data_IF_459647009354
#
_entry.id   IF_459647009354
#
_cell.length_a   1.000
_cell.length_b   1.000
_cell.length_c   1.000
_cell.angle_alpha   90.00
_cell.angle_beta   90.00
_cell.angle_gamma   90.00
#
_symmetry.space_group_name_H-M   'P 1'
#
loop_
_entity.id
_entity.type
_entity.pdbx_description
1 polymer ?
#
# COMPACT_ATOMS: atom_id res chain seq x y z
N UNK A 1 -10.24 -3.93 25.15
CA UNK A 1 -11.01 -2.79 24.24
C UNK A 1 -10.90 -3.74 22.57
N UNK A 2 -11.79 -4.30 22.35
CA UNK A 2 -11.69 -5.66 21.41
C UNK A 2 -12.17 -4.79 20.02
N UNK A 3 -11.39 -5.42 18.91
CA UNK A 3 -11.70 -5.46 17.55
C UNK A 3 -10.18 -6.24 16.69
N UNK A 4 -9.60 -6.85 16.92
CA UNK A 4 -8.65 -7.70 16.20
C UNK A 4 -9.70 -7.59 14.60
N UNK A 5 -9.59 -6.28 13.81
CA UNK A 5 -10.59 -6.99 12.30
C UNK A 5 -9.32 -7.44 11.56
N UNK A 6 -9.10 -8.44 11.83
CA UNK A 6 -7.72 -9.38 11.12
C UNK A 6 -8.17 -9.43 9.18
N UNK A 7 -8.37 -8.06 9.19
CA UNK A 7 -8.86 -7.58 7.66
C UNK A 7 -7.27 -7.11 6.97
N UNK A 8 -6.24 -8.53 6.39
CA UNK A 8 -5.31 -7.55 5.60
C UNK A 8 -5.41 -5.80 4.84
N UNK A 9 -6.57 -5.98 4.95
CA UNK A 9 -6.61 -4.15 4.17
C UNK A 9 -6.38 -3.01 5.01
N UNK A 10 -7.31 -3.42 6.39
CA UNK A 10 -6.91 -2.12 6.87
C UNK A 10 -4.85 -2.60 8.25
N UNK A 11 -4.02 -3.08 7.50
CA UNK A 11 -2.86 -3.30 7.58
C UNK A 11 -2.20 -1.60 7.43
N UNK A 12 -1.81 -1.18 8.36
CA UNK A 12 -1.15 0.25 8.03
C UNK A 12 0.80 -0.05 7.53
N UNK A 13 0.34 0.22 6.44
CA UNK A 13 1.73 -0.27 5.53
C UNK A 13 3.17 0.87 6.26
N UNK A 14 2.64 2.34 6.28
CA UNK A 14 3.30 3.35 6.65
C UNK A 14 2.66 3.79 8.03
N UNK A 15 3.66 3.86 9.18
CA UNK A 15 3.23 4.22 10.36
C UNK A 15 3.11 5.90 10.27
N UNK A 16 4.17 6.42 9.57
CA UNK A 16 4.58 7.80 9.48
C UNK A 16 3.15 8.64 8.89
N UNK A 17 1.93 8.53 8.08
CA UNK A 17 1.19 8.98 7.45
C UNK A 17 -0.31 7.97 7.65
N UNK A 18 -0.13 7.01 8.44
CA UNK A 18 -1.22 5.70 8.59
C UNK A 18 -1.75 5.45 7.23
N UNK A 19 -0.82 5.37 6.04
CA UNK A 19 -1.41 4.43 4.62
C UNK A 19 -1.81 3.14 5.01
N UNK A 20 -2.63 2.92 4.52
CA UNK A 20 -3.08 1.40 4.76
C UNK A 20 -2.86 0.40 3.58
N UNK A 21 -2.89 -0.86 3.61
CA UNK A 21 -2.05 -1.52 2.13
C UNK A 21 -3.69 -1.25 1.31
N UNK A 22 -5.04 -1.10 1.55
CA UNK A 22 -6.13 -1.14 0.70
C UNK A 22 -6.00 0.54 0.63
N UNK A 23 -5.09 1.53 0.83
CA UNK A 23 -5.46 2.65 0.04
C UNK A 23 -4.22 2.30 -1.48
N UNK A 24 -3.05 1.88 -0.63
CA UNK A 24 -2.24 1.30 -1.56
C UNK A 24 -2.52 0.96 -2.81
N UNK A 25 -3.56 -0.55 -2.51
CA UNK A 25 -3.70 -1.43 -3.47
C UNK A 25 -5.04 -0.60 -4.34
N UNK A 26 -6.22 0.46 -3.69
CA UNK A 26 -6.92 1.05 -4.59
C UNK A 26 -6.07 2.02 -5.72
N UNK A 27 -5.31 2.59 -5.20
CA UNK A 27 -4.50 3.61 -6.18
C UNK A 27 -3.85 3.09 -7.18
N UNK A 28 -2.86 1.84 -6.84
CA UNK A 28 -2.76 0.96 -7.75
C UNK A 28 -3.52 0.40 -8.76
N UNK A 29 -5.04 0.24 -8.62
CA UNK A 29 -5.81 -0.39 -9.38
C UNK A 29 -6.39 0.52 -10.19
N UNK A 30 -6.19 1.85 -9.71
CA UNK A 30 -6.06 2.89 -10.66
C UNK A 30 -5.30 3.26 -11.35
N UNK A 31 -4.23 2.73 -11.84
CA UNK A 31 -2.64 2.67 -12.82
C UNK A 31 -1.73 3.30 -12.35
N UNK A 32 -1.93 3.63 -10.60
CA UNK A 32 -1.03 5.06 -10.00
C UNK A 32 0.09 3.94 -9.63
N UNK A 33 1.42 4.82 -10.21
CA UNK A 33 2.89 4.11 -9.86
C UNK A 33 3.33 5.02 -8.24
N UNK A 34 4.35 3.80 -7.83
CA UNK A 34 4.74 4.27 -6.31
C UNK A 34 4.95 5.78 -6.16
N UNK A 35 5.18 6.32 -6.95
CA UNK A 35 5.37 8.10 -6.77
C UNK A 35 4.12 8.82 -6.41
N UNK A 36 3.02 8.20 -7.35
CA UNK A 36 1.63 8.84 -7.20
C UNK A 36 1.20 8.69 -6.39
N UNK A 37 1.46 7.16 -6.04
CA UNK A 37 0.31 6.74 -4.66
C UNK A 37 1.11 7.66 -3.23
N UNK A 38 2.75 7.71 -3.14
CA UNK A 38 3.63 8.26 -2.12
C UNK A 38 2.76 9.16 -2.44
N UNK A 39 2.30 10.39 -3.68
CA UNK A 39 1.87 12.20 -3.36
C UNK A 39 0.65 11.91 -2.76
N UNK A 40 -0.63 10.99 -2.77
CA UNK A 40 -1.52 10.97 -2.60
C UNK A 40 -2.20 10.35 -1.30
N UNK A 41 -0.95 9.75 -0.36
CA UNK A 41 -1.37 9.06 0.98
C UNK A 41 -0.29 9.65 1.34
N UNK A 42 0.74 10.48 1.53
CA UNK A 42 1.92 10.86 2.19
C UNK A 42 2.87 9.78 2.20
N UNK A 43 2.37 8.54 1.78
CA UNK A 43 3.51 7.22 2.12
C UNK A 43 4.61 7.27 1.69
N UNK A 44 6.06 7.39 2.20
CA UNK A 44 7.06 7.55 1.49
C UNK A 44 7.59 9.02 1.58
N UNK A 45 6.92 9.93 2.27
CA UNK A 45 7.36 11.40 2.19
C UNK A 45 7.82 11.58 3.68
N UNK A 46 8.02 10.81 4.49
CA UNK A 46 8.35 10.93 5.76
C UNK A 46 9.76 10.30 6.37
N UNK A 47 9.47 9.26 6.99
CA UNK A 47 10.67 8.51 7.46
C UNK A 47 10.98 7.49 6.40
N UNK A 48 10.72 6.96 4.90
CA UNK A 48 11.17 6.17 4.59
C UNK A 48 11.23 4.70 4.86
N UNK A 49 11.04 4.50 5.89
CA UNK A 49 10.86 3.28 6.54
C UNK A 49 9.85 2.26 5.70
N UNK A 50 8.99 2.15 5.10
CA UNK A 50 8.00 1.47 4.48
C UNK A 50 8.35 1.56 3.03
N UNK A 51 9.61 2.35 2.61
CA UNK A 51 9.73 2.22 1.34
C UNK A 51 9.75 0.41 0.57
N UNK A 52 10.29 -0.55 0.89
CA UNK A 52 10.55 -2.11 0.97
C UNK A 52 9.16 -2.76 1.01
N UNK A 53 8.57 -2.61 2.24
CA UNK A 53 7.34 -3.06 2.06
C UNK A 53 6.13 -3.05 0.76
N UNK A 54 6.46 -1.49 0.63
CA UNK A 54 5.20 -0.74 -0.28
C UNK A 54 5.67 -1.12 -1.43
N UNK A 55 7.41 -1.35 -1.49
CA UNK A 55 7.96 -1.77 -3.02
C UNK A 55 7.57 -3.30 -3.59
N UNK A 56 7.18 -3.95 -2.34
CA UNK A 56 7.39 -5.53 -2.55
C UNK A 56 5.91 -5.72 -2.62
N UNK A 57 5.14 -5.13 -1.94
CA UNK A 57 3.68 -5.24 -2.17
C UNK A 57 2.79 -5.00 -4.00
N UNK A 58 3.57 -3.28 -4.14
CA UNK A 58 3.05 -3.14 -5.80
C UNK A 58 3.40 -4.24 -6.68
N UNK A 59 4.71 -4.65 -6.27
CA UNK A 59 5.35 -5.93 -7.21
C UNK A 59 4.44 -7.40 -7.20
N UNK A 60 3.79 -7.49 -5.99
CA UNK A 60 3.08 -8.86 -5.61
C UNK A 60 1.80 -8.13 -6.87
N UNK A 61 1.46 -6.81 -6.34
CA UNK A 61 -0.05 -6.43 -6.84
C UNK A 61 -0.18 -6.69 -8.90
N UNK A 62 1.37 -6.33 -9.05
CA UNK A 62 1.22 -6.34 -10.79
C UNK A 62 1.34 -7.58 -11.27
N UNK A 63 2.02 -8.45 -10.19
CA UNK A 63 2.66 -10.63 -10.66
C UNK A 63 0.87 -11.17 -10.67
N UNK A 64 0.28 -10.25 -9.65
CA UNK A 64 -1.43 -10.94 -9.45
C UNK A 64 -2.31 -10.71 -10.70
N UNK A 65 -2.35 -9.14 -11.09
CA UNK A 65 -2.88 -9.06 -12.37
C UNK A 65 -2.38 -9.61 -13.59
N UNK A 66 -1.30 -10.19 -13.69
CA UNK A 66 -0.73 -11.02 -14.92
C UNK A 66 -1.27 -12.49 -15.00
N UNK A 67 -1.44 -12.69 -13.76
CA UNK A 67 -2.32 -14.49 -13.35
C UNK A 67 -3.43 -14.25 -13.24
N UNK A 68 -3.80 -13.54 -13.72
CA UNK A 68 -5.47 -13.21 -13.59
C UNK A 68 -5.98 -13.35 -14.88
N UNK A 69 -5.66 -13.63 -15.80
CA UNK A 69 -6.23 -14.06 -17.43
C UNK A 69 -6.37 -15.31 -18.00
#
# INVERSE_FOLDING_TARGET
MSTQNDNAADEVMCQCSGTTRAEIQKYFERGMDMEQISQWTGALSGCGGCEWDIADFLKCLSAQRENGT
#
